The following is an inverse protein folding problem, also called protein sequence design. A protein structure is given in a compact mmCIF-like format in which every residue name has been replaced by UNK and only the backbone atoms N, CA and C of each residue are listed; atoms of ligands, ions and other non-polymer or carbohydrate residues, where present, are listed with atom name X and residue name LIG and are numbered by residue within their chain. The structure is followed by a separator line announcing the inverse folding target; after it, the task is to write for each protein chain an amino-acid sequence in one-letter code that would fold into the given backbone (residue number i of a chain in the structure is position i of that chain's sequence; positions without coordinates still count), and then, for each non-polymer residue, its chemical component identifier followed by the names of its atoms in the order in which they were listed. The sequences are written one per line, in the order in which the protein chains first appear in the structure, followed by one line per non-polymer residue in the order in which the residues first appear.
data_IF_735561165491
#
_entry.id   IF_735561165491
#
_cell.length_a   1.000
_cell.length_b   1.000
_cell.length_c   1.000
_cell.angle_alpha   90.00
_cell.angle_beta   90.00
_cell.angle_gamma   90.00
#
_symmetry.space_group_name_H-M   'P 1'
#
loop_
_entity.id
_entity.type
_entity.pdbx_description
1 polymer ?
#
# COMPACT_ATOMS: atom_id res chain seq x y z
N UNK A 1 67.93 -32.66 14.53
CA UNK A 1 67.50 -32.11 13.65
C UNK A 1 66.79 -31.23 13.46
N UNK A 2 66.76 -29.79 13.07
CA UNK A 2 65.80 -28.85 13.46
C UNK A 2 64.65 -28.65 12.61
N UNK A 3 64.00 -28.55 12.85
CA UNK A 3 62.23 -28.08 12.06
C UNK A 3 62.75 -26.51 12.46
N UNK A 4 62.33 -25.70 11.39
CA UNK A 4 62.20 -24.09 11.68
C UNK A 4 61.25 -23.98 10.73
N UNK A 5 60.62 -22.96 11.52
CA UNK A 5 58.89 -22.68 11.00
C UNK A 5 59.22 -21.43 9.81
N UNK A 6 58.00 -21.83 8.92
CA UNK A 6 57.98 -20.17 8.19
C UNK A 6 56.65 -19.47 8.70
N UNK A 7 56.45 -18.32 9.06
CA UNK A 7 55.55 -17.94 8.73
C UNK A 7 54.49 -17.26 7.62
N UNK A 8 53.50 -16.94 7.41
CA UNK A 8 52.51 -15.88 7.09
C UNK A 8 52.24 -16.15 5.38
N UNK A 9 51.21 -16.31 4.98
CA UNK A 9 50.76 -14.79 3.64
C UNK A 9 48.83 -14.93 4.50
N UNK A 10 48.84 -13.50 4.82
CA UNK A 10 47.90 -13.12 4.66
C UNK A 10 46.81 -12.97 3.44
N UNK A 11 44.79 -13.73 3.49
CA UNK A 11 44.22 -13.64 2.66
C UNK A 11 43.58 -12.53 2.10
N UNK A 12 43.24 -12.54 0.75
CA UNK A 12 42.80 -10.67 0.65
C UNK A 12 41.46 -10.15 1.23
N UNK A 13 41.30 -9.21 1.73
CA UNK A 13 40.22 -8.36 2.15
C UNK A 13 38.45 -9.10 1.61
N UNK A 14 37.54 -9.38 2.26
CA UNK A 14 35.87 -9.32 1.74
C UNK A 14 35.67 -7.61 1.10
N UNK A 15 35.23 -8.47 -0.52
CA UNK A 15 34.80 -7.14 -1.11
C UNK A 15 33.42 -6.58 -0.99
N UNK A 16 33.59 -4.94 -0.77
CA UNK A 16 32.52 -4.39 0.06
C UNK A 16 32.19 -3.76 -1.26
N UNK A 17 30.71 -4.67 -1.46
CA UNK A 17 29.74 -4.13 -2.65
C UNK A 17 28.44 -4.65 -2.12
N UNK A 18 27.87 -4.33 -0.85
CA UNK A 18 26.14 -4.15 -1.26
C UNK A 18 25.60 -3.29 -0.75
N UNK A 19 24.48 -3.55 -1.44
CA UNK A 19 23.67 -1.68 -1.53
C UNK A 19 22.59 -1.44 -0.48
N UNK A 20 22.73 -0.12 0.10
CA UNK A 20 22.13 0.02 1.42
C UNK A 20 20.47 -0.87 1.72
N UNK A 21 20.31 -1.48 1.96
CA UNK A 21 19.05 -2.21 2.27
C UNK A 21 18.19 -0.57 3.36
N UNK A 22 17.02 -0.24 2.14
CA UNK A 22 16.00 0.98 2.20
C UNK A 22 15.19 0.55 3.44
N UNK A 23 15.45 1.31 4.60
CA UNK A 23 14.64 1.58 6.00
C UNK A 23 13.49 1.55 5.53
N UNK A 24 11.89 0.69 5.51
CA UNK A 24 10.87 0.71 6.39
C UNK A 24 10.77 1.00 7.75
N UNK A 25 10.76 2.32 8.27
CA UNK A 25 9.84 2.92 9.37
C UNK A 25 8.63 2.58 8.95
N UNK A 26 8.20 2.18 10.33
CA UNK A 26 6.76 1.84 10.72
C UNK A 26 6.24 3.53 10.77
N UNK A 27 5.31 3.72 10.12
CA UNK A 27 4.86 5.48 10.24
C UNK A 27 3.58 5.02 11.27
N UNK A 28 3.45 6.13 12.16
CA UNK A 28 2.47 5.87 13.30
C UNK A 28 0.96 6.05 12.73
N UNK A 29 0.05 5.18 13.19
CA UNK A 29 -0.99 5.01 12.83
C UNK A 29 -2.11 6.33 13.15
N UNK A 30 -2.39 6.96 12.07
CA UNK A 30 -3.53 8.18 12.39
C UNK A 30 -3.90 7.92 11.08
N UNK A 31 -5.31 7.94 10.92
CA UNK A 31 -6.06 8.00 9.52
C UNK A 31 -5.68 9.15 8.55
N UNK A 32 -5.51 9.43 7.50
CA UNK A 32 -4.57 10.12 6.71
C UNK A 32 -5.56 10.23 5.36
N UNK A 33 -6.53 11.11 5.77
CA UNK A 33 -7.85 11.40 4.65
C UNK A 33 -6.92 11.35 3.13
N UNK A 34 -6.02 11.51 2.71
CA UNK A 34 -5.42 11.15 1.56
C UNK A 34 -4.68 9.99 1.22
N UNK A 35 -4.70 9.31 1.89
CA UNK A 35 -4.20 7.65 1.79
C UNK A 35 -4.87 7.31 0.77
N UNK A 36 -4.51 5.99 -0.23
CA UNK A 36 -5.28 5.31 -0.96
C UNK A 36 -6.45 4.14 -0.05
N UNK A 37 -7.18 4.25 -0.24
CA UNK A 37 -8.02 3.19 0.23
C UNK A 37 -8.67 1.94 -0.21
N UNK A 38 -8.93 0.78 0.66
CA UNK A 38 -9.82 0.08 -0.69
C UNK A 38 -11.03 -0.11 -1.32
N UNK A 39 -11.60 1.42 -0.45
CA UNK A 39 -12.54 2.16 -1.38
C UNK A 39 -12.17 2.69 -2.91
N UNK A 40 -11.43 3.82 -2.29
CA UNK A 40 -10.25 4.18 -3.89
C UNK A 40 -9.58 2.95 -4.83
N UNK A 41 -9.15 2.19 -4.11
CA UNK A 41 -8.91 1.40 -5.33
C UNK A 41 -10.19 0.71 -6.07
N UNK A 42 -11.07 0.06 -5.52
CA UNK A 42 -12.64 -0.08 -5.82
C UNK A 42 -13.19 0.62 -7.06
N UNK A 43 -13.04 2.24 -6.66
CA UNK A 43 -13.54 3.13 -7.53
C UNK A 43 -12.17 3.08 -8.69
N UNK A 44 -11.28 2.83 -8.83
CA UNK A 44 -10.36 2.51 -9.82
C UNK A 44 -11.29 2.37 -11.37
N UNK A 45 -11.15 3.05 -12.41
CA UNK A 45 -11.35 2.81 -13.85
C UNK A 45 -11.50 1.58 -14.40
N UNK A 46 -9.85 1.03 -14.19
CA UNK A 46 -9.55 -0.31 -14.60
C UNK A 46 -10.29 -1.53 -13.62
N UNK A 47 -10.63 -1.15 -12.49
CA UNK A 47 -11.23 -2.47 -11.52
C UNK A 47 -12.67 -1.90 -11.52
N UNK A 48 -13.29 -0.91 -11.97
CA UNK A 48 -15.04 -0.94 -12.01
C UNK A 48 -15.39 -1.98 -13.63
N UNK A 49 -14.10 -1.86 -14.68
CA UNK A 49 -14.38 -2.21 -15.61
C UNK A 49 -14.71 -3.92 -15.44
N UNK A 50 -14.48 -4.31 -14.37
CA UNK A 50 -14.41 -5.77 -13.81
C UNK A 50 -16.10 -5.97 -13.32
N UNK A 51 -16.51 -4.76 -13.35
CA UNK A 51 -18.11 -4.98 -12.51
C UNK A 51 -17.84 -5.81 -11.05
N UNK A 52 -17.51 -4.87 -10.04
CA UNK A 52 -17.05 -5.44 -9.19
C UNK A 52 -18.36 -5.50 -8.20
N UNK A 53 -17.97 -6.96 -7.92
CA UNK A 53 -19.08 -7.42 -6.09
C UNK A 53 -18.62 -7.67 -5.21
N UNK A 54 -18.81 -7.14 -4.34
CA UNK A 54 -18.48 -7.17 -2.53
C UNK A 54 -19.60 -8.65 -2.16
N UNK A 55 -18.75 -9.79 -1.91
CA UNK A 55 -18.91 -10.54 -1.14
C UNK A 55 -18.90 -10.68 0.13
N UNK A 56 -18.22 -10.31 0.62
CA UNK A 56 -18.42 -10.23 2.01
C UNK A 56 -19.13 -9.27 2.71
N UNK A 57 -20.28 -9.07 2.94
CA UNK A 57 -21.07 -8.09 3.42
C UNK A 57 -21.11 -7.48 4.29
N UNK A 58 -20.59 -8.08 5.78
CA UNK A 58 -19.85 -7.02 6.75
C UNK A 58 -18.33 -6.47 6.38
N UNK A 59 -18.00 -6.46 5.45
CA UNK A 59 -16.54 -5.76 5.18
C UNK A 59 -16.92 -4.26 4.65
N UNK A 60 -18.18 -3.95 5.18
CA UNK A 60 -17.99 -2.54 4.21
C UNK A 60 -17.56 -1.47 5.43
N UNK A 61 -16.89 -1.50 6.15
CA UNK A 61 -16.81 -0.63 7.27
C UNK A 61 -14.92 -0.74 7.13
N UNK A 62 -14.74 -1.92 6.20
CA UNK A 62 -13.03 -2.36 5.98
C UNK A 62 -12.55 -1.35 4.28
N UNK A 63 -13.59 -0.96 3.83
CA UNK A 63 -13.44 -0.38 2.91
C UNK A 63 -12.72 1.09 3.07
N UNK A 64 -12.83 1.54 4.21
CA UNK A 64 -12.33 3.14 4.67
C UNK A 64 -10.06 2.16 4.91
N UNK A 65 -9.94 1.24 5.37
CA UNK A 65 -8.96 1.13 4.92
C UNK A 65 -7.64 1.00 4.68
N UNK A 66 -6.36 1.66 4.74
CA UNK A 66 -5.60 2.16 3.39
C UNK A 66 -4.85 0.87 3.10
N UNK A 67 -4.96 1.22 1.90
CA UNK A 67 -3.99 0.29 0.47
C UNK A 67 -2.33 0.56 0.84
N UNK A 68 -1.42 -0.02 1.22
CA UNK A 68 -0.01 0.51 0.87
C UNK A 68 0.33 0.12 -0.24
N UNK A 69 -0.03 -1.21 -1.06
CA UNK A 69 0.58 -1.94 -1.98
C UNK A 69 -0.83 -2.82 -2.96
N UNK A 70 -0.22 -2.61 -4.28
CA UNK A 70 -1.08 -3.64 -4.51
C UNK A 70 -0.58 -5.02 -5.16
N UNK A 71 -0.87 -6.40 -4.61
CA UNK A 71 -0.48 -7.80 -5.18
C UNK A 71 -1.28 -8.31 -5.78
N UNK A 72 -0.68 -9.28 -7.10
CA UNK A 72 -0.91 -10.89 -7.68
C UNK A 72 -0.60 -11.82 -7.16
N UNK A 73 -1.99 -12.15 -6.81
CA UNK A 73 -1.57 -13.81 -5.87
C UNK A 73 -2.08 -15.22 -7.05
N UNK A 74 -1.55 -16.18 -7.30
CA UNK A 74 -2.06 -17.16 -7.83
C UNK A 74 -1.69 -18.39 -7.24
N UNK A 75 -0.88 -18.35 -5.89
CA UNK A 75 -0.68 -19.82 -5.09
C UNK A 75 -1.79 -19.93 -3.73
N UNK A 76 -1.56 -20.84 -3.53
CA UNK A 76 -2.35 -21.54 -1.92
C UNK A 76 -1.82 -21.10 -1.31
N UNK A 77 -0.28 -20.30 -1.02
CA UNK A 77 0.16 -20.52 0.24
C UNK A 77 0.93 -18.98 0.15
N UNK A 78 0.14 -18.10 0.60
CA UNK A 78 0.22 -16.08 0.95
C UNK A 78 1.35 -15.85 1.53
N UNK A 79 1.67 -16.86 2.34
CA UNK A 79 2.29 -16.62 3.91
C UNK A 79 3.92 -16.81 3.44
N UNK A 80 4.44 -15.23 3.91
CA UNK A 80 5.84 -14.54 3.70
C UNK A 80 5.52 -13.96 2.21
N UNK A 81 4.67 -14.13 1.32
CA UNK A 81 4.87 -12.87 0.30
C UNK A 81 4.48 -11.80 0.37
N UNK A 82 2.87 -11.53 1.31
CA UNK A 82 2.85 -10.56 1.90
C UNK A 82 3.54 -9.38 3.14
N UNK A 83 3.42 -8.22 3.15
CA UNK A 83 3.68 -7.51 4.16
C UNK A 83 2.84 -6.66 5.29
N UNK A 84 1.81 -7.09 4.74
CA UNK A 84 0.47 -6.15 5.43
C UNK A 84 0.24 -4.71 4.97
N UNK A 85 -1.25 -4.54 4.46
CA UNK A 85 -1.87 -3.66 4.07
C UNK A 85 -2.10 -3.93 2.14
N UNK A 86 -1.78 -4.85 2.17
CA UNK A 86 -1.98 -4.90 0.59
C UNK A 86 -3.50 -5.31 0.40
N UNK A 87 -3.63 -4.86 -1.23
CA UNK A 87 -4.72 -5.52 -1.69
C UNK A 87 -4.34 -6.81 -2.88
N UNK A 88 -5.01 -7.45 -2.55
CA UNK A 88 -4.49 -8.69 -3.56
C UNK A 88 -5.38 -8.88 -4.88
N UNK A 89 -5.12 -9.01 -5.65
CA UNK A 89 -5.89 -9.79 -7.18
C UNK A 89 -5.35 -11.09 -7.21
N UNK A 90 -6.44 -12.24 -8.16
CA UNK A 90 -6.23 -13.27 -8.04
C UNK A 90 -7.02 -13.87 -8.77
N UNK A 91 -7.01 -14.62 -9.82
CA UNK A 91 -8.25 -15.70 -10.62
C UNK A 91 -8.10 -16.96 -10.30
N UNK A 92 -8.01 -17.24 -8.98
CA UNK A 92 -8.44 -18.36 -8.35
C UNK A 92 -8.06 -19.69 -9.34
N UNK A 93 -6.96 -20.35 -9.77
CA UNK A 93 -7.32 -21.30 -11.06
C UNK A 93 -7.16 -22.58 -9.83
N UNK A 94 -6.08 -22.20 -8.58
CA UNK A 94 -5.98 -23.09 -7.97
C UNK A 94 -6.95 -23.81 -6.91
N UNK A 95 -8.16 -23.59 -7.13
CA UNK A 95 -9.27 -24.08 -6.85
C UNK A 95 -10.14 -25.20 -7.26
N UNK A 96 -9.74 -25.31 -8.65
CA UNK A 96 -10.23 -25.76 -9.67
C UNK A 96 -10.10 -27.78 -9.08
N UNK A 97 -8.81 -27.66 -9.19
CA UNK A 97 -8.46 -29.39 -8.81
C UNK A 97 -9.52 -29.62 -7.63
N UNK A 98 -9.38 -29.00 -6.34
CA UNK A 98 -9.94 -29.38 -4.94
C UNK A 98 -11.17 -29.22 -5.29
N UNK A 99 -12.22 -28.31 -6.00
CA UNK A 99 -13.47 -28.51 -6.53
C UNK A 99 -13.69 -29.87 -7.39
N UNK A 100 -13.03 -30.21 -8.56
CA UNK A 100 -13.16 -31.41 -9.28
C UNK A 100 -13.40 -32.64 -7.85
N UNK A 101 -12.48 -32.79 -7.01
CA UNK A 101 -12.58 -33.86 -5.71
C UNK A 101 -13.69 -33.51 -4.79
N UNK A 102 -14.39 -32.55 -4.87
CA UNK A 102 -15.64 -32.06 -4.29
C UNK A 102 -14.95 -31.44 -2.73
N UNK A 103 -13.88 -31.09 -2.73
CA UNK A 103 -13.20 -30.49 -1.47
C UNK A 103 -13.23 -28.72 -1.67
N UNK A 104 -13.83 -28.07 -2.67
CA UNK A 104 -13.84 -26.64 -2.96
C UNK A 104 -14.29 -25.84 -1.85
N UNK A 105 -15.30 -26.43 -1.11
CA UNK A 105 -15.67 -25.25 0.15
C UNK A 105 -14.53 -25.32 1.20
N UNK A 106 -13.87 -26.29 1.24
CA UNK A 106 -12.69 -26.16 2.32
C UNK A 106 -11.41 -25.84 1.79
N UNK A 107 -10.90 -25.65 0.23
CA UNK A 107 -10.46 -25.09 -0.42
C UNK A 107 -10.38 -23.72 -0.22
N UNK A 108 -11.40 -22.91 -0.57
CA UNK A 108 -11.82 -21.78 -0.77
C UNK A 108 -11.93 -21.31 0.90
N UNK A 109 -12.57 -21.51 1.84
CA UNK A 109 -12.40 -20.80 3.38
C UNK A 109 -10.52 -21.58 3.68
N UNK A 110 -9.73 -22.20 3.27
CA UNK A 110 -8.33 -22.34 3.23
C UNK A 110 -7.40 -20.99 2.90
N UNK A 111 -7.99 -20.93 1.48
CA UNK A 111 -7.62 -19.51 1.01
C UNK A 111 -7.79 -18.31 1.22
N UNK A 112 -9.02 -18.19 1.73
CA UNK A 112 -8.84 -16.74 2.07
C UNK A 112 -8.62 -16.37 3.46
N UNK A 113 -8.27 -17.67 4.50
CA UNK A 113 -7.51 -17.95 5.93
C UNK A 113 -6.29 -16.99 5.16
N UNK A 114 -5.71 -18.01 4.44
CA UNK A 114 -4.23 -17.76 3.67
C UNK A 114 -3.95 -16.26 4.03
N UNK A 115 -4.95 -15.49 2.96
CA UNK A 115 -4.64 -13.82 2.69
C UNK A 115 -5.11 -13.08 4.01
N UNK A 116 -5.89 -13.33 4.78
CA UNK A 116 -6.67 -12.68 6.02
C UNK A 116 -5.03 -13.27 6.83
N UNK A 117 -4.51 -14.09 7.59
CA UNK A 117 -3.52 -14.46 7.68
C UNK A 117 -2.40 -13.62 7.52
N UNK A 118 -2.24 -13.63 6.14
CA UNK A 118 -0.83 -12.56 5.56
C UNK A 118 -0.96 -11.21 5.70
N UNK A 119 -2.08 -10.78 6.43
CA UNK A 119 -2.26 -9.60 6.72
C UNK A 119 -3.08 -8.30 5.74
N UNK A 120 -3.39 -8.93 4.32
CA UNK A 120 -4.23 -8.10 3.31
C UNK A 120 -5.51 -7.47 3.92
N UNK A 121 -5.57 -6.41 3.05
CA UNK A 121 -7.17 -5.49 3.87
C UNK A 121 -7.71 -5.59 2.71
N UNK A 122 -7.58 -6.15 1.57
CA UNK A 122 -8.83 -6.69 0.57
C UNK A 122 -8.51 -7.76 -0.57
N UNK A 123 -9.09 -8.29 -0.98
CA UNK A 123 -9.22 -9.44 -1.95
C UNK A 123 -9.80 -9.18 -3.30
N UNK A 124 -9.74 -9.13 -4.68
CA UNK A 124 -10.22 -9.11 -5.52
C UNK A 124 -10.28 -10.37 -6.28
N UNK A 125 -11.19 -11.17 -6.62
CA UNK A 125 -11.01 -12.44 -7.34
C UNK A 125 -11.56 -12.32 -8.88
N UNK A 126 -11.01 -12.67 -9.82
CA UNK A 126 -11.47 -12.59 -11.06
C UNK A 126 -12.13 -13.90 -11.34
N UNK A 127 -13.46 -14.39 -11.83
CA UNK A 127 -14.19 -15.27 -12.21
C UNK A 127 -15.09 -14.74 -13.73
N UNK A 128 -14.45 -15.44 -14.37
CA UNK A 128 -15.25 -15.68 -15.55
C UNK A 128 -16.15 -16.66 -15.89
N UNK A 129 -16.64 -16.58 -16.47
CA UNK A 129 -18.48 -17.20 -17.21
C UNK A 129 -17.77 -18.66 -17.27
N UNK A 130 -18.97 -19.54 -16.66
CA UNK A 130 -18.48 -21.09 -17.04
C UNK A 130 -17.44 -21.78 -15.51
N UNK A 131 -17.37 -20.86 -14.37
CA UNK A 131 -16.94 -20.45 -13.11
C UNK A 131 -18.05 -20.59 -11.86
N UNK A 132 -19.33 -21.07 -12.28
CA UNK A 132 -20.23 -20.89 -11.21
C UNK A 132 -19.96 -22.13 -9.58
N UNK A 133 -19.42 -23.17 -10.05
CA UNK A 133 -18.70 -23.53 -8.63
C UNK A 133 -18.05 -22.77 -7.82
N UNK A 134 -17.07 -22.14 -8.66
CA UNK A 134 -15.96 -21.53 -7.61
C UNK A 134 -16.57 -20.28 -7.13
N UNK A 135 -17.70 -19.64 -8.06
CA UNK A 135 -18.12 -18.56 -7.54
C UNK A 135 -18.90 -18.45 -6.41
N UNK A 136 -19.72 -20.39 -5.98
CA UNK A 136 -20.74 -20.61 -5.22
C UNK A 136 -19.76 -20.64 -4.11
N UNK A 137 -18.55 -21.16 -4.21
CA UNK A 137 -17.62 -21.22 -3.07
C UNK A 137 -16.86 -20.02 -2.18
N UNK A 138 -16.60 -19.58 -3.19
CA UNK A 138 -15.94 -18.32 -2.69
C UNK A 138 -17.23 -17.77 -1.57
N UNK A 139 -18.05 -17.39 -2.49
CA UNK A 139 -19.43 -16.45 -1.86
C UNK A 139 -19.56 -17.28 -0.48
N UNK A 140 -20.06 -18.64 -0.30
CA UNK A 140 -20.41 -19.08 1.18
C UNK A 140 -18.81 -18.79 1.63
N UNK A 141 -17.60 -19.04 1.66
CA UNK A 141 -16.75 -18.74 2.62
C UNK A 141 -16.36 -17.27 2.65
N UNK A 142 -16.64 -15.94 1.86
CA UNK A 142 -16.90 -14.59 1.94
C UNK A 142 -17.74 -14.39 3.01
N UNK A 143 -19.21 -14.91 3.42
CA UNK A 143 -20.16 -14.44 3.74
C UNK A 143 -19.61 -13.61 5.43
N UNK A 144 -19.02 -14.36 6.02
CA UNK A 144 -18.78 -14.03 7.41
C UNK A 144 -17.67 -13.46 7.74
N UNK A 145 -16.79 -12.93 7.13
CA UNK A 145 -15.62 -12.17 6.62
C UNK A 145 -15.55 -10.91 7.14
N UNK A 146 -14.48 -10.54 7.73
CA UNK A 146 -14.37 -8.87 7.69
C UNK A 146 -13.53 -8.72 6.54
N UNK A 147 -12.71 -9.22 6.23
CA UNK A 147 -11.90 -8.85 4.61
C UNK A 147 -12.87 -8.55 3.84
N UNK A 148 -12.91 -7.51 2.90
CA UNK A 148 -13.23 -7.12 1.71
C UNK A 148 -13.10 -8.30 0.79
N UNK A 149 -13.83 -8.53 0.70
CA UNK A 149 -13.61 -10.15 -0.96
C UNK A 149 -14.72 -9.67 -1.96
N UNK A 150 -14.06 -9.09 -3.18
CA UNK A 150 -14.55 -8.60 -4.15
C UNK A 150 -14.60 -9.42 -5.92
N UNK A 151 -15.67 -10.07 -5.88
CA UNK A 151 -15.52 -11.06 -7.59
C UNK A 151 -15.75 -10.07 -8.72
N UNK A 152 -15.13 -10.44 -9.32
CA UNK A 152 -14.48 -9.33 -10.88
C UNK A 152 -15.52 -10.54 -11.81
N UNK A 153 -16.52 -10.18 -12.25
CA UNK A 153 -17.47 -11.30 -13.51
C UNK A 153 -17.13 -10.83 -14.80
N UNK A 154 -15.85 -9.45 -14.99
CA UNK A 154 -15.59 -9.33 -16.67
C UNK A 154 -13.93 -9.05 -16.46
N UNK A 155 -13.01 -9.68 -17.21
CA UNK A 155 -11.92 -9.68 -17.75
C UNK A 155 -11.36 -8.33 -17.38
N UNK A 156 -9.91 -8.45 -16.33
CA UNK A 156 -9.66 -7.36 -15.77
C UNK A 156 -7.93 -7.16 -16.03
N UNK A 157 -7.06 -5.80 -16.75
CA UNK A 157 -6.01 -6.13 -16.83
C UNK A 157 -5.77 -5.53 -15.36
N UNK A 158 -5.33 -6.56 -14.39
CA UNK A 158 -4.25 -6.18 -12.83
C UNK A 158 -3.07 -5.25 -13.11
N UNK A 159 -2.42 -5.37 -14.65
CA UNK A 159 -0.91 -4.91 -14.78
C UNK A 159 -1.98 -2.62 -15.09
N UNK A 160 -3.04 -2.67 -15.29
CA UNK A 160 -3.79 -1.39 -15.20
C UNK A 160 -4.42 -0.72 -13.97
N UNK A 161 -4.72 -2.08 -12.82
CA UNK A 161 -5.20 -1.79 -11.56
C UNK A 161 -3.69 -1.26 -11.22
N UNK A 162 -3.01 -2.18 -10.75
CA UNK A 162 -1.57 -1.71 -10.35
C UNK A 162 -0.75 -0.66 -10.71
N UNK A 163 -0.71 -0.33 -11.87
CA UNK A 163 -0.05 0.53 -12.19
C UNK A 163 -0.76 1.87 -12.24
N UNK A 164 -2.23 1.98 -11.72
CA UNK A 164 -2.76 3.25 -11.59
C UNK A 164 -2.72 3.33 -10.31
N UNK A 165 -3.01 2.33 -9.29
CA UNK A 165 -2.56 2.34 -7.92
C UNK A 165 -1.14 2.49 -7.08
N UNK A 166 -0.14 2.51 -7.96
CA UNK A 166 0.83 2.63 -7.71
C UNK A 166 1.14 4.36 -7.43
N UNK A 167 0.74 4.68 -8.82
CA UNK A 167 1.02 5.79 -8.96
C UNK A 167 0.39 6.54 -8.09
N UNK A 168 -0.93 6.26 -7.34
CA UNK A 168 -1.73 7.08 -6.57
C UNK A 168 -0.55 6.81 -5.42
N UNK A 169 -0.52 5.48 -5.01
CA UNK A 169 0.92 5.16 -3.85
C UNK A 169 2.11 6.19 -3.57
N UNK A 170 2.51 6.37 -4.90
CA UNK A 170 3.62 7.17 -5.33
C UNK A 170 3.47 8.79 -5.06
N UNK A 171 2.62 9.30 -5.84
CA UNK A 171 2.01 10.45 -6.22
C UNK A 171 2.66 11.20 -4.47
N UNK A 172 2.39 10.64 -3.61
CA UNK A 172 2.12 10.35 -2.07
C UNK A 172 3.46 10.98 -1.88
N UNK A 173 4.33 10.32 -2.14
CA UNK A 173 6.11 10.49 -1.79
C UNK A 173 6.33 11.48 -2.35
N UNK A 174 5.91 11.85 -3.61
CA UNK A 174 6.89 13.27 -4.54
C UNK A 174 5.90 14.28 -3.56
N UNK A 175 4.57 14.22 -3.41
CA UNK A 175 3.71 15.44 -2.98
C UNK A 175 3.93 15.76 -1.37
N UNK A 176 4.44 15.22 -0.78
CA UNK A 176 5.18 15.66 0.59
C UNK A 176 6.51 15.88 0.27
N UNK A 177 7.45 15.68 -0.50
CA UNK A 177 8.86 16.25 -0.87
C UNK A 177 8.26 17.40 -1.72
N UNK A 178 7.60 17.64 -2.34
CA UNK A 178 7.50 18.84 -3.52
C UNK A 178 6.83 19.82 -2.31
N UNK A 179 6.02 19.52 -1.31
CA UNK A 179 5.39 20.52 0.00
C UNK A 179 6.53 21.06 0.72
N UNK A 180 7.19 19.92 1.29
CA UNK A 180 8.69 20.63 1.79
C UNK A 180 9.61 21.67 1.15
N UNK A 181 9.91 21.57 -0.06
CA UNK A 181 10.45 22.09 -1.32
C UNK A 181 10.00 23.45 -1.49
N UNK A 182 8.67 22.99 -1.91
CA UNK A 182 8.33 24.53 -1.85
C UNK A 182 8.13 25.31 -1.04
N UNK A 183 8.13 25.04 0.75
CA UNK A 183 7.88 25.79 1.86
C UNK A 183 9.54 26.46 1.43
N UNK A 184 10.17 25.74 1.60
CA UNK A 184 11.42 26.05 2.21
C UNK A 184 12.24 26.98 0.62
N UNK A 185 11.66 27.20 -0.55
CA UNK A 185 12.17 27.64 -1.48
C UNK A 185 11.03 29.53 -1.31
N UNK A 186 10.21 29.22 -1.04
CA UNK A 186 9.37 30.52 -0.26
C UNK A 186 10.10 31.28 0.32
N UNK A 187 10.07 30.89 1.75
CA UNK A 187 10.82 31.25 2.70
C UNK A 187 12.35 31.48 2.51
N UNK A 188 13.03 30.76 1.95
CA UNK A 188 14.20 31.56 1.35
C UNK A 188 14.29 32.55 0.16
N UNK A 189 13.16 32.37 -0.54
CA UNK A 189 13.28 33.87 -0.95
C UNK A 189 12.57 35.36 -0.43
N UNK A 190 11.81 35.17 0.47
CA UNK A 190 11.64 35.83 1.31
C UNK A 190 12.47 36.63 2.02
N UNK A 191 13.15 35.53 2.38
CA UNK A 191 14.71 35.86 3.14
C UNK A 191 15.39 36.63 2.37
N UNK A 192 16.01 36.02 1.32
CA UNK A 192 16.75 37.01 0.20
C UNK A 192 15.95 38.58 0.10
N UNK A 193 14.89 38.53 -0.21
CA UNK A 193 14.67 39.82 -0.65
C UNK A 193 14.12 40.72 0.73
N UNK A 194 14.47 40.32 1.44
CA UNK A 194 14.31 40.98 2.89
C UNK A 194 13.05 41.31 3.18
N UNK A 195 11.68 40.45 2.48
CA UNK A 195 10.67 40.68 2.25
C UNK A 195 9.64 41.21 3.88
N UNK A 196 8.99 42.30 3.95
CA UNK A 196 8.58 42.47 5.34
C UNK A 196 7.55 41.79 5.78
N UNK A 197 7.35 41.63 7.26
CA UNK A 197 6.82 40.81 8.01
C UNK A 197 5.41 40.26 7.47
N UNK A 198 4.87 41.33 7.19
CA UNK A 198 3.62 41.06 6.19
C UNK A 198 2.90 40.60 5.08
N UNK A 199 4.27 40.20 3.99
CA UNK A 199 3.99 39.42 3.56
C UNK A 199 4.58 37.88 3.55
N UNK A 200 5.78 37.74 4.71
CA UNK A 200 5.83 36.27 5.24
C UNK A 200 4.09 35.82 5.88
N UNK A 201 3.83 36.81 6.86
CA UNK A 201 2.40 36.13 7.43
C UNK A 201 1.71 35.44 6.31
N UNK A 202 0.92 36.42 5.11
CA UNK A 202 0.59 36.46 4.17
C UNK A 202 0.79 35.01 3.55
N UNK A 203 2.39 34.77 3.28
CA UNK A 203 2.53 34.04 2.27
C UNK A 203 2.22 32.03 3.26
N UNK A 204 2.69 32.70 4.41
CA UNK A 204 2.89 31.20 5.17
C UNK A 204 1.25 31.13 5.70
N UNK A 205 -0.13 32.10 5.87
CA UNK A 205 -1.35 31.62 5.67
C UNK A 205 -1.83 30.85 4.55
N UNK A 206 -1.11 31.38 2.95
CA UNK A 206 -1.73 30.97 2.35
C UNK A 206 -1.51 29.08 1.67
N UNK A 207 0.12 29.28 2.05
CA UNK A 207 0.94 27.75 2.57
C UNK A 207 -0.41 26.90 3.37
N UNK A 208 -0.41 27.63 4.26
CA UNK A 208 -0.98 26.66 5.77
C UNK A 208 -2.50 26.70 5.26
N UNK A 209 -3.17 27.39 4.50
CA UNK A 209 -5.12 27.19 4.46
C UNK A 209 -4.81 27.75 5.68
N UNK A 210 -4.96 28.67 6.14
CA UNK A 210 -5.35 29.13 7.08
C UNK A 210 -4.82 30.26 7.81
N UNK A 211 -5.67 31.22 8.86
CA UNK A 211 -5.27 32.43 9.29
C UNK A 211 -4.06 32.61 9.97
N UNK A 212 -3.23 33.55 9.89
CA UNK A 212 -1.97 33.50 10.91
C UNK A 212 -1.74 35.26 11.42
N UNK A 213 -1.67 35.23 11.98
CA UNK A 213 -1.34 36.74 13.05
C UNK A 213 -0.37 36.93 13.44
N UNK A 214 0.44 38.04 12.91
CA UNK A 214 1.67 38.10 13.89
C UNK A 214 1.67 39.39 14.84
N UNK A 215 2.06 39.26 16.18
CA UNK A 215 2.13 39.97 17.05
C UNK A 215 3.99 40.30 17.50
N UNK A 216 4.11 41.68 17.83
CA UNK A 216 5.18 41.88 18.64
C UNK A 216 4.90 42.62 19.97
N UNK A 217 5.43 41.80 21.39
CA UNK A 217 5.80 42.55 22.39
C UNK A 217 6.30 43.56 22.34
N UNK A 218 6.63 45.10 23.05
CA UNK A 218 6.82 45.43 23.02
C UNK A 218 8.22 44.99 24.56
N UNK A 219 9.55 45.27 24.17
CA UNK A 219 10.19 45.24 25.41
C UNK A 219 9.95 46.04 26.52
N UNK A 220 9.06 46.21 27.90
CA UNK A 220 9.37 46.57 28.46
C UNK A 220 10.42 47.55 28.93
N UNK A 221 10.77 48.17 29.01
CA UNK A 221 11.77 49.74 29.39
C UNK A 221 11.53 49.88 30.78
N UNK A 222 12.54 49.49 31.41
CA UNK A 222 12.45 49.99 33.03
C UNK A 222 13.27 51.36 32.64
#
# INVERSE_FOLDING_TARGET
MARTSRPGVPGPPPDDDAAPASGAQPASTGSDPAALTVGGVAALEPFRRGDPQLLSERASAATGLPVRWVHVIETSDATGLLEGGEFVLSTVRILDAALAEGRGDEAAAAFLDGIEKAGAVALAIEVLSGREPVVRVLRAAAAHRELPVYLLSRQVRFVAVTQEAHRRIAARQLEQLETDRRIHEVFTQLTLEAAPVQRIVAEAGRLLGAEVVWWRRAASSS
#
